data_IF_035508423256
#
_entry.id   IF_035508423256
#
_cell.length_a   1.000
_cell.length_b   1.000
_cell.length_c   1.000
_cell.angle_alpha   90.00
_cell.angle_beta   90.00
_cell.angle_gamma   90.00
#
_symmetry.space_group_name_H-M   'P 1'
#
loop_
_entity.id
_entity.type
_entity.pdbx_description
1 polymer ?
#
# COMPACT_ATOMS: atom_id res chain seq x y z
N UNK A 1 23.68 27.72 40.43
CA UNK A 1 23.29 27.23 38.75
C UNK A 1 21.88 26.75 39.02
N UNK A 2 20.93 27.09 39.73
CA UNK A 2 19.43 27.78 40.23
C UNK A 2 19.08 28.78 39.87
N UNK A 3 19.75 30.22 40.41
CA UNK A 3 19.56 30.54 39.93
C UNK A 3 18.82 31.50 38.42
N UNK A 4 19.55 30.59 37.12
CA UNK A 4 19.13 31.00 36.23
C UNK A 4 17.69 30.06 35.52
N UNK A 5 16.97 29.29 36.40
CA UNK A 5 15.97 28.34 36.02
C UNK A 5 14.62 29.14 36.49
N UNK A 6 14.94 30.30 37.72
CA UNK A 6 13.89 30.88 38.22
C UNK A 6 13.55 31.88 37.36
N UNK A 7 14.84 32.26 37.06
CA UNK A 7 14.88 33.71 35.70
C UNK A 7 14.21 33.23 34.60
N UNK A 8 14.53 32.34 34.03
CA UNK A 8 13.91 31.15 32.90
C UNK A 8 12.72 31.26 33.31
N UNK A 9 11.67 31.20 34.23
CA UNK A 9 10.61 30.52 34.74
C UNK A 9 9.98 32.13 34.56
N UNK A 10 10.29 32.81 35.34
CA UNK A 10 9.88 34.32 35.30
C UNK A 10 9.62 35.08 33.55
N UNK A 11 10.68 34.90 32.84
CA UNK A 11 10.70 35.89 31.85
C UNK A 11 9.42 34.98 31.13
N UNK A 12 9.07 33.66 30.54
CA UNK A 12 8.15 32.88 29.97
C UNK A 12 6.81 32.89 30.96
N UNK A 13 6.49 33.09 32.25
CA UNK A 13 5.27 33.69 32.21
C UNK A 13 4.88 35.09 32.33
N UNK A 14 6.14 35.90 31.69
CA UNK A 14 5.61 37.24 31.63
C UNK A 14 5.13 37.58 30.11
N UNK A 15 5.89 36.58 29.02
CA UNK A 15 5.28 36.24 27.56
C UNK A 15 4.05 35.93 27.43
N UNK A 16 3.10 34.54 28.34
CA UNK A 16 2.19 34.26 28.30
C UNK A 16 1.40 34.71 28.54
N UNK A 17 1.27 35.80 29.62
CA UNK A 17 0.03 36.58 30.16
C UNK A 17 0.60 37.88 29.36
N UNK A 18 0.89 37.83 28.18
CA UNK A 18 0.56 39.41 27.16
C UNK A 18 -1.33 39.27 26.76
N UNK A 19 -1.81 40.20 26.32
CA UNK A 19 -3.40 40.18 26.13
C UNK A 19 -2.96 39.42 24.41
N UNK A 20 -3.94 38.61 24.73
CA UNK A 20 -4.10 37.75 22.96
C UNK A 20 -4.32 38.50 21.98
N UNK A 21 -3.81 38.02 20.96
CA UNK A 21 -3.67 39.06 19.41
C UNK A 21 -4.90 39.15 18.78
N UNK A 22 -5.68 40.35 18.84
CA UNK A 22 -7.11 40.46 18.58
C UNK A 22 -7.27 39.82 17.29
N UNK A 23 -8.28 38.64 17.05
CA UNK A 23 -8.24 37.63 15.49
C UNK A 23 -8.31 39.04 14.48
N UNK A 24 -7.95 39.22 13.31
CA UNK A 24 -7.80 40.12 12.57
C UNK A 24 -8.11 39.19 11.24
N UNK A 25 -9.15 37.84 11.31
CA UNK A 25 -9.44 37.19 10.32
C UNK A 25 -11.03 37.55 10.49
N UNK A 26 -11.77 37.82 9.72
CA UNK A 26 -13.64 37.48 9.83
C UNK A 26 -13.85 36.38 8.62
N UNK A 27 -14.23 35.77 9.06
CA UNK A 27 -14.63 34.46 8.01
C UNK A 27 -15.39 35.16 6.88
N UNK A 28 -16.12 35.69 7.03
CA UNK A 28 -16.67 36.51 6.11
C UNK A 28 -15.60 36.65 4.91
N UNK A 29 -14.41 37.24 5.15
CA UNK A 29 -13.45 37.70 4.06
C UNK A 29 -12.91 36.31 3.23
N UNK A 30 -12.32 35.28 4.34
CA UNK A 30 -11.97 34.18 4.03
C UNK A 30 -12.97 33.23 2.93
N UNK A 31 -14.86 33.07 3.08
CA UNK A 31 -15.34 33.01 2.50
C UNK A 31 -15.27 33.51 0.80
N UNK A 32 -15.27 34.81 0.70
CA UNK A 32 -15.63 35.57 -0.61
C UNK A 32 -14.17 35.40 -1.44
N UNK A 33 -13.29 35.01 -0.75
CA UNK A 33 -11.91 34.75 -1.20
C UNK A 33 -11.80 32.95 -1.90
N UNK A 34 -13.09 32.35 -1.31
CA UNK A 34 -12.99 31.06 -1.38
C UNK A 34 -13.77 30.55 -2.71
N UNK A 35 -14.78 31.22 -3.00
CA UNK A 35 -15.80 31.58 -3.92
C UNK A 35 -15.59 32.37 -5.43
N UNK A 36 -14.43 33.28 -5.32
CA UNK A 36 -14.16 33.75 -6.80
C UNK A 36 -13.18 33.00 -7.12
N UNK A 37 -12.26 31.86 -6.46
CA UNK A 37 -11.33 30.76 -6.95
C UNK A 37 -12.45 29.72 -7.89
N UNK A 38 -13.60 29.54 -7.18
CA UNK A 38 -13.96 27.94 -7.97
C UNK A 38 -14.46 28.74 -9.34
N UNK A 39 -15.13 30.15 -9.50
CA UNK A 39 -15.84 30.88 -10.56
C UNK A 39 -14.95 30.74 -11.77
N UNK A 40 -13.65 30.75 -11.55
CA UNK A 40 -12.40 31.42 -12.35
C UNK A 40 -12.01 29.60 -12.78
N UNK A 41 -12.17 28.37 -12.30
CA UNK A 41 -11.91 26.85 -13.10
C UNK A 41 -13.16 26.80 -13.48
N UNK A 42 -14.38 26.93 -13.80
CA UNK A 42 -15.12 26.52 -14.58
C UNK A 42 -15.47 26.89 -16.03
N UNK A 43 -14.66 28.42 -16.45
CA UNK A 43 -14.74 29.00 -17.97
C UNK A 43 -13.47 28.10 -18.73
N UNK A 44 -12.25 27.54 -18.16
CA UNK A 44 -11.56 26.54 -18.46
C UNK A 44 -11.75 25.70 -19.78
N UNK A 45 -12.78 24.91 -19.36
CA UNK A 45 -12.82 23.12 -19.79
C UNK A 45 -13.67 23.12 -21.10
N UNK A 46 -14.10 24.35 -22.05
CA UNK A 46 -14.88 24.07 -23.15
C UNK A 46 -13.86 23.59 -24.63
N UNK A 47 -12.66 24.22 -24.41
CA UNK A 47 -12.10 24.18 -25.61
C UNK A 47 -11.00 22.87 -26.33
N UNK A 48 -11.05 21.98 -25.91
CA UNK A 48 -10.12 20.95 -26.16
C UNK A 48 -10.78 19.56 -26.54
N UNK A 49 -11.58 19.56 -27.00
CA UNK A 49 -12.58 18.33 -27.62
C UNK A 49 -12.61 18.05 -28.85
N UNK A 50 -11.88 18.32 -30.34
CA UNK A 50 -11.69 18.25 -31.60
C UNK A 50 -10.61 18.35 -31.99
N UNK A 51 -10.16 16.93 -31.84
CA UNK A 51 -9.28 16.23 -33.73
C UNK A 51 -8.46 14.82 -32.44
N UNK A 52 -9.10 13.88 -33.14
CA UNK A 52 -8.32 13.35 -33.84
C UNK A 52 -9.10 11.91 -34.71
N UNK A 53 -9.88 11.47 -35.56
CA UNK A 53 -10.01 10.72 -36.64
C UNK A 53 -9.33 10.26 -38.05
N UNK A 54 -8.51 9.56 -38.23
CA UNK A 54 -7.99 9.03 -39.74
C UNK A 54 -7.43 7.92 -39.38
N UNK A 55 -7.74 6.49 -39.78
CA UNK A 55 -7.94 5.50 -40.87
C UNK A 55 -6.58 4.94 -40.66
N UNK A 56 -6.51 3.90 -41.29
CA UNK A 56 -5.96 3.14 -42.43
C UNK A 56 -5.97 1.25 -41.86
N UNK A 57 -6.70 0.12 -42.07
CA UNK A 57 -6.70 -0.12 -43.63
C UNK A 57 -5.88 -1.52 -44.03
N UNK A 58 -6.34 -2.64 -44.14
CA UNK A 58 -5.81 -3.46 -44.83
C UNK A 58 -6.37 -4.97 -44.44
N UNK A 59 -6.70 -5.83 -46.08
CA UNK A 59 -7.42 -7.20 -46.35
C UNK A 59 -6.96 -8.35 -46.57
N UNK A 60 -7.58 -9.18 -46.25
CA UNK A 60 -8.07 -10.00 -47.10
C UNK A 60 -6.94 -11.24 -47.64
N UNK A 61 -6.57 -12.09 -47.58
CA UNK A 61 -6.15 -13.58 -48.34
C UNK A 61 -6.54 -15.06 -47.78
N UNK A 62 -6.97 -15.78 -48.89
CA UNK A 62 -7.18 -17.13 -48.33
C UNK A 62 -6.80 -18.23 -49.02
N UNK A 63 -6.18 -19.21 -48.53
CA UNK A 63 -6.13 -20.47 -49.48
C UNK A 63 -4.16 -21.13 -49.37
N UNK A 64 -4.75 -22.75 -49.26
CA UNK A 64 -3.37 -23.39 -49.92
C UNK A 64 -3.12 -24.64 -49.02
N UNK A 65 -4.00 -25.76 -49.17
CA UNK A 65 -3.46 -26.84 -48.88
C UNK A 65 -2.19 -27.86 -49.92
N UNK A 66 -1.47 -28.52 -48.89
CA UNK A 66 -0.37 -30.10 -49.23
C UNK A 66 0.34 -30.84 -48.27
N UNK A 67 0.11 -31.62 -48.33
CA UNK A 67 1.01 -32.71 -47.73
C UNK A 67 1.77 -32.90 -47.40
N UNK A 68 2.96 -33.37 -46.20
CA UNK A 68 4.15 -34.26 -45.85
C UNK A 68 4.25 -34.12 -44.90
N UNK A 69 4.41 -35.21 -44.27
CA UNK A 69 4.83 -35.95 -43.15
C UNK A 69 6.44 -35.94 -43.18
N UNK A 70 6.86 -34.57 -42.11
CA UNK A 70 7.94 -34.65 -41.78
C UNK A 70 8.40 -34.73 -40.30
N UNK A 71 9.38 -35.36 -39.85
CA UNK A 71 9.81 -35.97 -38.30
C UNK A 71 9.99 -34.69 -37.68
N UNK A 72 10.03 -35.29 -35.93
CA UNK A 72 9.71 -34.26 -34.94
C UNK A 72 10.99 -33.17 -35.04
N UNK A 73 10.67 -32.08 -35.55
CA UNK A 73 11.68 -31.17 -35.46
C UNK A 73 11.37 -30.70 -34.05
N UNK A 74 12.64 -30.45 -33.16
CA UNK A 74 12.42 -29.46 -31.65
C UNK A 74 12.32 -28.04 -31.87
N UNK A 75 10.87 -27.80 -31.74
CA UNK A 75 10.27 -27.05 -32.16
C UNK A 75 10.69 -25.56 -31.14
N UNK A 76 11.00 -24.56 -31.91
CA UNK A 76 11.26 -23.65 -30.50
C UNK A 76 10.17 -23.65 -29.20
N UNK A 77 10.92 -23.52 -28.06
CA UNK A 77 10.01 -23.87 -26.80
C UNK A 77 9.51 -22.05 -27.15
N UNK A 78 7.96 -22.20 -27.04
CA UNK A 78 6.63 -20.84 -27.00
C UNK A 78 6.75 -21.35 -25.36
N UNK A 79 7.66 -20.32 -25.22
CA UNK A 79 7.51 -19.78 -23.63
C UNK A 79 5.95 -18.82 -24.19
N UNK A 80 4.71 -19.58 -23.86
CA UNK A 80 3.83 -19.09 -23.92
C UNK A 80 3.15 -18.16 -22.53
N UNK A 81 4.34 -16.80 -22.63
CA UNK A 81 3.75 -16.03 -21.67
C UNK A 81 2.23 -15.59 -21.40
N UNK A 82 1.82 -16.12 -20.73
CA UNK A 82 0.57 -15.59 -19.99
C UNK A 82 0.32 -14.67 -19.83
N UNK A 83 -0.62 -13.86 -20.31
CA UNK A 83 -1.05 -12.68 -20.46
C UNK A 83 -1.54 -12.27 -18.82
N UNK A 84 -0.76 -11.26 -18.76
CA UNK A 84 -0.65 -10.70 -16.94
C UNK A 84 -1.94 -10.69 -16.44
N UNK A 85 -2.24 -11.24 -15.49
CA UNK A 85 -3.20 -10.98 -14.66
C UNK A 85 -4.35 -9.66 -15.07
N UNK A 86 -5.51 -9.44 -15.16
CA UNK A 86 -6.18 -8.37 -15.44
C UNK A 86 -6.53 -7.41 -14.42
N UNK A 87 -5.60 -6.66 -14.08
CA UNK A 87 -6.01 -5.39 -12.61
C UNK A 87 -6.85 -4.47 -14.02
N UNK A 88 -8.28 -4.71 -12.89
CA UNK A 88 -9.54 -3.77 -13.05
C UNK A 88 -8.87 -2.42 -12.51
N UNK A 89 -9.00 -1.53 -13.25
CA UNK A 89 -9.45 0.12 -12.77
C UNK A 89 -10.62 0.29 -12.08
N UNK A 90 -10.76 0.55 -11.05
CA UNK A 90 -12.03 1.22 -10.62
C UNK A 90 -12.57 2.73 -11.06
N UNK A 91 -13.77 2.42 -11.49
CA UNK A 91 -13.91 4.12 -12.21
C UNK A 91 -14.98 4.49 -10.59
N UNK A 92 -13.61 4.99 -10.19
CA UNK A 92 -13.59 6.08 -8.54
C UNK A 92 -13.07 7.23 -9.10
N UNK A 93 -13.40 8.77 -8.79
CA UNK A 93 -12.89 9.41 -9.19
C UNK A 93 -11.28 10.00 -7.97
N UNK A 94 -10.11 10.23 -8.45
CA UNK A 94 -9.04 10.19 -7.36
C UNK A 94 -9.46 10.88 -6.36
N UNK A 95 -8.71 10.88 -4.99
CA UNK A 95 -9.53 12.00 -4.36
C UNK A 95 -8.21 13.21 -4.56
N UNK A 96 -8.85 14.56 -4.03
CA UNK A 96 -7.99 15.53 -3.67
C UNK A 96 -6.67 15.54 -2.52
N UNK A 97 -5.51 15.39 -2.75
CA UNK A 97 -4.40 15.91 -2.25
C UNK A 97 -4.15 16.80 -1.31
N UNK A 98 -3.75 16.65 0.23
CA UNK A 98 -3.62 17.42 0.88
C UNK A 98 -2.33 18.45 1.30
N UNK A 99 -1.26 17.46 0.27
CA UNK A 99 -0.18 17.67 0.18
C UNK A 99 0.54 16.49 -0.79
N UNK A 100 2.10 16.61 -0.42
CA UNK A 100 3.04 15.73 -1.38
C UNK A 100 3.84 15.38 0.05
N UNK A 101 4.15 14.21 0.11
CA UNK A 101 4.97 13.72 1.31
C UNK A 101 6.34 14.55 1.12
N UNK A 102 6.96 15.22 2.13
CA UNK A 102 8.15 15.61 2.63
C UNK A 102 8.60 14.85 3.66
N UNK A 103 9.88 14.43 3.72
CA UNK A 103 10.78 13.74 4.78
C UNK A 103 10.60 14.80 5.94
N UNK A 104 10.23 14.43 7.44
CA UNK A 104 10.75 14.73 8.77
C UNK A 104 12.41 14.88 8.95
N UNK A 105 12.49 15.85 9.66
CA UNK A 105 13.54 16.56 10.00
C UNK A 105 14.21 15.68 11.03
N UNK A 106 13.18 14.84 12.18
CA UNK A 106 13.69 13.68 13.04
C UNK A 106 14.20 12.86 12.06
N UNK A 107 13.90 12.05 11.03
CA UNK A 107 14.21 10.91 10.37
C UNK A 107 14.35 11.28 8.79
N UNK A 108 15.37 12.15 8.47
CA UNK A 108 15.74 12.51 7.15
C UNK A 108 16.43 11.03 6.16
N UNK A 109 15.86 10.66 5.10
CA UNK A 109 16.39 9.80 4.24
C UNK A 109 17.86 9.96 4.12
N UNK A 110 18.55 8.53 3.82
CA UNK A 110 20.05 9.08 3.41
C UNK A 110 20.16 9.91 2.35
N UNK A 111 22.04 10.92 2.56
CA UNK A 111 21.80 11.57 1.58
C UNK A 111 21.94 11.63 0.10
N UNK A 112 21.62 10.82 -0.38
CA UNK A 112 22.25 10.03 -1.70
C UNK A 112 20.73 9.34 -2.74
N UNK A 113 19.81 9.65 -1.32
CA UNK A 113 18.64 9.14 -1.53
C UNK A 113 17.39 9.98 -2.37
N UNK A 114 17.03 9.50 -3.22
CA UNK A 114 15.86 10.31 -4.25
C UNK A 114 14.59 10.78 -3.39
N UNK A 115 14.34 12.02 -3.14
CA UNK A 115 12.94 12.05 -2.42
C UNK A 115 11.58 12.40 -3.13
N UNK A 116 10.83 11.15 -2.94
CA UNK A 116 9.65 11.03 -3.96
C UNK A 116 8.55 11.21 -3.65
N UNK A 117 8.46 12.30 -4.33
CA UNK A 117 7.36 13.28 -4.60
C UNK A 117 6.08 12.44 -4.79
N UNK A 118 5.11 11.85 -3.59
CA UNK A 118 3.86 11.29 -3.15
C UNK A 118 2.77 12.32 -2.76
N UNK A 119 1.72 11.83 -3.81
CA UNK A 119 -0.03 12.85 -3.11
C UNK A 119 0.21 12.26 -1.59
N UNK A 120 -0.26 12.65 -1.04
CA UNK A 120 -0.78 12.30 0.58
C UNK A 120 -2.57 12.61 0.47
N UNK A 121 -3.17 11.86 0.66
CA UNK A 121 -4.54 11.59 1.11
C UNK A 121 -4.96 11.07 2.80
N UNK A 122 -5.90 11.38 3.55
CA UNK A 122 -6.15 10.97 4.83
C UNK A 122 -6.02 10.00 4.53
N UNK A 123 -6.31 8.90 5.67
CA UNK A 123 -6.35 7.69 5.76
C UNK A 123 -8.26 7.88 6.30
N UNK A 124 -8.62 7.06 5.46
CA UNK A 124 -10.10 6.57 6.00
C UNK A 124 -10.12 5.94 6.91
N UNK A 125 -10.72 6.01 8.08
CA UNK A 125 -10.84 4.87 8.91
C UNK A 125 -11.50 4.08 8.45
N UNK A 126 -11.57 2.33 8.50
CA UNK A 126 -12.15 1.73 7.50
C UNK A 126 -13.43 1.40 8.42
N UNK A 127 -14.49 1.29 8.44
CA UNK A 127 -15.65 1.21 8.82
C UNK A 127 -15.55 -0.31 9.31
N UNK A 128 -16.72 -0.75 10.02
CA UNK A 128 -17.06 -1.80 11.07
C UNK A 128 -17.24 -2.90 10.48
N UNK A 129 -17.05 -2.56 8.84
CA UNK A 129 -16.81 -3.89 7.80
C UNK A 129 -16.01 -4.79 8.00
N UNK A 130 -14.82 -4.18 8.19
CA UNK A 130 -13.43 -5.08 8.11
C UNK A 130 -12.94 -4.81 10.00
N UNK A 131 -12.43 -6.21 10.15
CA UNK A 131 -11.57 -6.13 11.81
C UNK A 131 -10.07 -6.55 11.84
N UNK A 132 -9.14 -6.07 12.04
CA UNK A 132 -7.74 -6.14 11.98
C UNK A 132 -7.36 -7.03 13.11
N UNK A 133 -7.84 -7.57 14.16
CA UNK A 133 -7.52 -8.44 15.28
C UNK A 133 -6.23 -9.46 14.88
N UNK A 134 -5.90 -9.62 13.31
CA UNK A 134 -4.52 -10.26 12.89
C UNK A 134 -4.21 -11.59 13.66
N UNK A 135 -5.52 -12.81 13.98
CA UNK A 135 -5.81 -13.87 14.38
C UNK A 135 -4.19 -14.58 13.45
N UNK A 136 -4.06 -15.77 13.72
CA UNK A 136 -2.97 -16.75 13.19
C UNK A 136 -3.76 -17.27 11.86
N UNK A 137 -2.86 -16.70 10.58
CA UNK A 137 -3.61 -17.38 9.33
C UNK A 137 -3.35 -18.90 9.02
N UNK A 138 -4.44 -19.08 8.15
CA UNK A 138 -4.54 -20.77 8.15
C UNK A 138 -3.46 -21.55 7.48
N UNK A 139 -2.71 -23.03 8.10
CA UNK A 139 -1.49 -23.37 7.34
C UNK A 139 -1.07 -22.94 5.81
N UNK A 140 -2.30 -23.93 5.00
CA UNK A 140 -2.61 -23.56 4.01
C UNK A 140 -2.36 -22.23 2.81
N UNK A 141 -2.56 -20.88 3.47
CA UNK A 141 -2.54 -19.97 3.27
C UNK A 141 -1.22 -19.17 4.00
N UNK A 142 -0.62 -19.44 4.90
CA UNK A 142 0.84 -19.69 5.09
C UNK A 142 1.59 -20.43 4.28
N UNK A 143 1.66 -21.53 3.72
CA UNK A 143 2.18 -22.34 3.06
C UNK A 143 2.54 -21.92 1.50
N UNK A 144 1.28 -21.26 1.08
CA UNK A 144 0.93 -20.70 -0.10
C UNK A 144 1.94 -19.53 -0.37
N UNK A 145 1.67 -18.29 0.92
CA UNK A 145 2.57 -17.28 0.92
C UNK A 145 3.80 -17.31 1.31
N UNK A 146 4.44 -17.94 1.66
CA UNK A 146 6.17 -18.46 1.64
C UNK A 146 6.24 -19.07 0.90
N UNK A 147 5.91 -19.96 0.19
CA UNK A 147 6.28 -20.98 -0.75
C UNK A 147 6.82 -19.63 -1.75
N UNK A 148 5.18 -19.11 -2.39
CA UNK A 148 5.81 -18.04 -3.54
C UNK A 148 6.17 -16.96 -3.37
N UNK A 149 6.21 -16.89 -2.09
CA UNK A 149 7.72 -15.08 -1.94
C UNK A 149 8.79 -16.13 -2.02
N UNK A 150 9.29 -17.33 -1.87
CA UNK A 150 10.64 -17.96 -2.31
C UNK A 150 11.14 -17.99 -3.47
N UNK A 151 9.79 -17.92 -4.51
CA UNK A 151 10.52 -18.38 -5.48
C UNK A 151 9.86 -17.47 -6.31
N UNK A 152 9.28 -15.76 -6.10
CA UNK A 152 9.52 -14.94 -6.56
C UNK A 152 10.74 -13.61 -6.23
N UNK A 153 11.42 -14.07 -5.45
CA UNK A 153 12.40 -13.86 -4.69
C UNK A 153 13.93 -13.51 -5.66
N UNK A 154 13.69 -14.36 -6.29
CA UNK A 154 15.01 -14.51 -7.58
C UNK A 154 15.07 -13.53 -8.35
N UNK A 155 16.45 -12.86 -8.64
CA UNK A 155 17.57 -13.63 -8.37
C UNK A 155 18.13 -13.00 -6.81
N UNK A 156 17.70 -12.82 -6.03
CA UNK A 156 18.02 -12.57 -4.42
C UNK A 156 17.33 -13.51 -3.55
N UNK A 157 17.30 -13.67 -2.02
CA UNK A 157 17.11 -14.29 -1.13
C UNK A 157 16.02 -14.18 -0.27
N UNK A 158 15.17 -15.49 0.09
CA UNK A 158 14.39 -14.88 0.93
C UNK A 158 14.52 -15.14 2.07
N UNK A 159 14.53 -15.01 3.54
CA UNK A 159 14.76 -15.91 4.71
C UNK A 159 13.81 -16.61 5.13
N UNK A 160 13.66 -17.31 6.06
CA UNK A 160 12.83 -18.04 6.90
C UNK A 160 11.59 -17.80 7.53
N UNK A 161 10.94 -17.61 7.41
CA UNK A 161 9.84 -17.11 7.97
C UNK A 161 9.85 -16.36 9.12
N UNK A 162 9.62 -15.16 9.66
CA UNK A 162 9.69 -14.31 10.74
C UNK A 162 8.37 -14.28 11.36
N UNK A 163 8.15 -14.23 12.72
CA UNK A 163 6.90 -14.11 13.38
C UNK A 163 7.08 -13.11 14.78
N UNK A 164 6.21 -12.50 14.94
CA UNK A 164 5.71 -11.56 16.36
C UNK A 164 3.98 -12.13 16.76
N UNK A 165 4.17 -12.40 17.99
CA UNK A 165 2.98 -11.97 18.78
C UNK A 165 2.88 -11.42 19.88
N UNK A 166 1.68 -10.32 19.29
CA UNK A 166 0.94 -9.42 20.06
C UNK A 166 -0.47 -9.91 21.37
N UNK A 167 0.28 -10.12 22.12
CA UNK A 167 -0.61 -10.43 23.50
C UNK A 167 -1.55 -9.80 23.73
N UNK A 168 -3.27 -10.65 23.72
CA UNK A 168 -3.93 -9.91 23.74
C UNK A 168 -3.94 -8.51 24.86
N UNK A 169 -4.95 -7.92 25.43
CA UNK A 169 -4.53 -6.82 26.10
C UNK A 169 -6.11 -6.79 26.42
N UNK A 170 -6.32 -7.72 27.53
CA UNK A 170 -8.08 -7.98 28.05
C UNK A 170 -8.29 -7.24 29.26
N UNK A 171 -7.17 -6.67 29.54
CA UNK A 171 -7.73 -5.34 30.57
C UNK A 171 -8.21 -4.09 30.03
N UNK A 172 -7.60 -3.94 28.85
CA UNK A 172 -8.27 -2.66 27.95
C UNK A 172 -9.34 -2.95 27.13
N UNK A 173 -9.26 -4.39 26.51
CA UNK A 173 -10.89 -4.87 25.60
C UNK A 173 -10.76 -6.13 25.98
N UNK A 174 -11.82 -6.83 27.22
CA UNK A 174 -12.06 -8.20 27.01
C UNK A 174 -12.85 -9.20 25.40
N UNK A 175 -12.56 -8.47 24.63
CA UNK A 175 -12.69 -9.20 23.49
C UNK A 175 -11.24 -9.26 22.19
N UNK A 176 -10.24 -8.98 22.74
CA UNK A 176 -9.13 -8.93 22.07
C UNK A 176 -8.66 -10.42 22.42
N UNK A 177 -8.14 -10.94 21.49
CA UNK A 177 -7.21 -11.79 21.08
C UNK A 177 -5.69 -11.45 20.76
N UNK A 178 -5.31 -12.71 20.79
CA UNK A 178 -3.24 -12.54 20.20
C UNK A 178 -3.62 -12.38 18.75
N UNK A 179 -2.76 -10.69 18.68
CA UNK A 179 -2.47 -10.61 17.22
C UNK A 179 -1.10 -11.27 17.03
N UNK A 180 -0.86 -11.72 15.46
CA UNK A 180 0.21 -12.32 14.47
C UNK A 180 0.41 -12.13 13.49
N UNK A 181 1.80 -11.05 13.44
CA UNK A 181 2.47 -10.84 12.03
C UNK A 181 3.45 -11.37 11.98
N UNK A 182 3.61 -11.98 10.57
CA UNK A 182 4.55 -12.78 9.98
C UNK A 182 5.46 -11.90 8.70
N UNK A 183 6.39 -12.07 8.59
CA UNK A 183 7.43 -11.35 7.48
C UNK A 183 8.56 -12.57 6.99
N UNK A 184 8.63 -12.02 5.69
CA UNK A 184 9.72 -12.81 5.33
C UNK A 184 10.96 -12.02 4.60
N UNK A 185 12.32 -11.55 5.30
CA UNK A 185 13.28 -10.97 4.27
C UNK A 185 13.22 -11.23 3.00
N UNK A 186 13.26 -10.04 1.89
CA UNK A 186 13.84 -10.32 1.08
C UNK A 186 15.50 -9.42 1.01
N UNK A 187 16.40 -10.14 0.48
CA UNK A 187 17.25 -9.43 -0.04
C UNK A 187 18.33 -9.73 -1.11
N UNK A 188 18.81 -8.69 -1.72
CA UNK A 188 19.47 -8.62 -2.99
C UNK A 188 21.03 -7.69 -2.61
N UNK A 189 21.47 -7.05 -3.81
CA UNK A 189 22.40 -6.55 -3.85
C UNK A 189 22.36 -4.74 -3.58
N UNK A 190 21.16 -4.52 -3.39
CA UNK A 190 20.38 -3.37 -3.07
C UNK A 190 19.52 -3.37 -1.63
N UNK A 191 19.86 -4.19 -0.48
CA UNK A 191 20.28 -4.59 0.47
C UNK A 191 18.19 -5.57 0.76
N UNK A 192 18.04 -5.12 2.10
CA UNK A 192 17.06 -5.74 2.92
C UNK A 192 15.30 -5.22 2.42
N UNK A 193 14.27 -5.59 2.10
CA UNK A 193 13.48 -5.44 2.01
C UNK A 193 12.31 -6.27 2.78
N UNK A 194 11.21 -6.10 2.87
CA UNK A 194 10.34 -7.79 3.52
C UNK A 194 8.93 -7.45 2.97
N UNK A 195 8.24 -9.04 3.14
CA UNK A 195 7.15 -9.06 2.86
C UNK A 195 6.12 -9.55 3.91
N UNK A 196 5.37 -9.17 4.57
CA UNK A 196 4.63 -9.18 5.72
C UNK A 196 3.09 -10.07 5.29
N UNK A 197 2.62 -10.78 6.11
CA UNK A 197 1.21 -11.65 6.17
C UNK A 197 0.64 -11.11 7.44
N UNK A 198 -0.65 -10.61 7.51
CA UNK A 198 -1.66 -10.12 8.75
C UNK A 198 -2.98 -10.91 8.24
N UNK A 199 -4.18 -11.19 9.10
CA UNK A 199 -5.42 -11.95 8.88
C UNK A 199 -6.15 -10.99 9.43
N UNK A 200 -6.96 -10.52 9.05
CA UNK A 200 -8.52 -10.36 9.72
C UNK A 200 -9.80 -10.87 9.24
N UNK A 201 -10.84 -10.17 9.28
CA UNK A 201 -12.23 -10.71 9.23
C UNK A 201 -12.90 -9.48 8.64
N UNK A 202 -14.00 -10.02 7.65
CA UNK A 202 -15.09 -9.46 7.29
C UNK A 202 -16.80 -9.78 7.64
N UNK A 203 -17.16 -9.05 7.78
CA UNK A 203 -18.73 -9.02 7.93
C UNK A 203 -19.82 -8.91 7.35
N UNK A 204 -19.45 -8.57 5.68
CA UNK A 204 -19.61 -7.97 4.47
C UNK A 204 -19.30 -9.18 3.30
N UNK A 205 -19.92 -9.25 2.12
CA UNK A 205 -19.47 -10.14 0.89
C UNK A 205 -18.31 -9.48 0.95
N UNK A 206 -17.07 -10.22 -0.24
CA UNK A 206 -16.27 -9.28 -0.61
C UNK A 206 -16.06 -8.14 -0.96
N UNK A 207 -16.71 -7.93 -2.14
CA UNK A 207 -17.11 -6.30 -2.67
C UNK A 207 -17.49 -5.13 -1.61
N UNK A 208 -18.17 -5.75 -0.49
CA UNK A 208 -18.53 -4.60 -0.02
C UNK A 208 -17.39 -4.37 0.89
N UNK A 209 -17.03 -5.37 1.74
CA UNK A 209 -15.36 -5.30 2.54
C UNK A 209 -14.70 -4.55 1.60
N UNK A 210 -14.43 -4.62 0.27
CA UNK A 210 -12.88 -3.97 -0.30
C UNK A 210 -13.51 -2.61 -0.27
N UNK A 211 -14.71 -2.37 -0.73
CA UNK A 211 -15.90 -0.88 -0.98
C UNK A 211 -15.18 -0.36 0.11
N UNK A 212 -15.68 -0.71 0.99
CA UNK A 212 -15.36 0.21 2.66
C UNK A 212 -13.79 0.28 2.69
N UNK A 213 -12.60 -0.54 2.37
CA UNK A 213 -11.71 -0.22 2.52
C UNK A 213 -10.81 0.37 1.41
N UNK A 214 -11.44 1.42 0.32
CA UNK A 214 -11.00 1.92 -0.58
C UNK A 214 -9.77 2.29 -0.41
N UNK A 215 -10.14 3.29 0.57
CA UNK A 215 -9.05 4.50 0.68
C UNK A 215 -8.34 3.76 1.87
N UNK A 216 -8.82 2.76 2.73
CA UNK A 216 -7.79 2.71 4.24
C UNK A 216 -6.33 2.62 4.34
N UNK A 217 -5.69 2.78 2.84
CA UNK A 217 -4.41 3.06 2.78
C UNK A 217 -3.84 4.01 2.88
N UNK A 218 -5.14 5.39 2.54
CA UNK A 218 -5.01 6.87 2.36
C UNK A 218 -3.84 7.00 1.26
N UNK A 219 -4.32 6.53 0.26
CA UNK A 219 -4.34 6.37 -1.23
C UNK A 219 -5.23 7.59 -1.83
N UNK A 220 -4.58 8.14 -2.96
CA UNK A 220 -5.05 9.21 -3.53
C UNK A 220 -5.92 8.38 -5.13
N UNK A 221 -5.01 7.67 -5.15
CA UNK A 221 -5.84 6.53 -6.45
C UNK A 221 -6.39 5.67 -6.00
N UNK A 222 -7.79 5.72 -6.35
CA UNK A 222 -8.49 4.05 -5.77
C UNK A 222 -7.57 2.94 -6.24
N UNK A 223 -7.28 1.74 -5.81
CA UNK A 223 -6.44 0.61 -5.73
C UNK A 223 -7.32 -0.26 -7.29
N UNK A 224 -6.52 -0.85 -7.81
CA UNK A 224 -7.08 -1.97 -8.70
C UNK A 224 -7.54 -3.24 -7.90
N UNK A 225 -8.70 -4.07 -8.85
CA UNK A 225 -8.81 -4.98 -8.38
C UNK A 225 -8.86 -6.84 -9.65
N UNK A 226 -9.00 -7.38 -8.91
CA UNK A 226 -8.52 -9.11 -9.85
C UNK A 226 -9.88 -9.88 -8.91
N UNK A 227 -11.24 -10.28 -9.45
CA UNK A 227 -11.85 -11.12 -8.76
C UNK A 227 -11.12 -12.59 -9.60
N UNK A 228 -11.16 -13.60 -8.74
CA UNK A 228 -10.69 -15.03 -9.25
C UNK A 228 -12.32 -16.01 -9.25
N UNK A 229 -11.95 -16.86 -9.78
CA UNK A 229 -13.19 -17.85 -10.23
C UNK A 229 -13.84 -18.49 -8.74
N UNK A 230 -13.33 -18.74 -7.73
CA UNK A 230 -13.32 -19.07 -6.63
C UNK A 230 -14.41 -17.66 -5.67
N UNK A 231 -14.43 -16.83 -6.36
CA UNK A 231 -15.07 -15.72 -5.89
C UNK A 231 -14.47 -14.39 -4.95
N UNK A 232 -12.85 -15.46 -4.79
CA UNK A 232 -11.86 -13.97 -4.25
C UNK A 232 -12.06 -12.32 -4.53
N UNK A 233 -11.80 -11.84 -3.72
CA UNK A 233 -11.37 -10.86 -4.50
C UNK A 233 -10.06 -10.11 -4.21
N UNK A 234 -9.28 -9.84 -4.78
CA UNK A 234 -7.79 -9.20 -4.76
C UNK A 234 -8.02 -7.84 -4.90
N UNK A 235 -7.34 -6.68 -4.12
CA UNK A 235 -7.55 -5.10 -3.99
C UNK A 235 -6.08 -4.65 -3.93
N UNK A 236 -5.13 -4.65 -4.76
CA UNK A 236 -3.39 -3.78 -5.21
C UNK A 236 -3.88 -2.58 -4.40
N UNK A 237 -3.40 -1.84 -3.82
CA UNK A 237 -3.00 -0.32 -3.52
C UNK A 237 -1.69 0.41 -4.17
N UNK A 238 -1.70 1.55 -4.27
CA UNK A 238 -0.47 2.28 -4.95
C UNK A 238 0.43 2.22 -4.05
N UNK A 239 1.62 2.40 -4.76
CA UNK A 239 3.17 2.76 -3.44
C UNK A 239 2.59 3.66 -2.68
N UNK A 240 2.62 3.63 -1.11
CA UNK A 240 2.79 4.85 -0.49
C UNK A 240 4.09 5.30 -0.09
N UNK A 241 4.06 6.10 0.54
CA UNK A 241 5.39 6.76 1.33
C UNK A 241 5.11 7.33 2.34
N UNK A 242 5.66 6.81 3.62
CA UNK A 242 5.36 6.85 4.73
C UNK A 242 6.67 7.40 5.56
N UNK A 243 6.70 8.14 6.58
CA UNK A 243 7.70 8.42 7.90
C UNK A 243 8.13 7.05 8.43
N UNK A 244 8.92 6.75 9.01
CA UNK A 244 10.19 7.71 8.49
C UNK A 244 11.48 7.00 7.80
N UNK A 245 12.26 7.86 7.60
CA UNK A 245 13.11 7.64 6.66
C UNK A 245 12.40 7.24 4.85
N UNK A 246 11.63 7.91 4.98
CA UNK A 246 11.01 7.53 3.59
C UNK A 246 10.76 5.95 3.39
N UNK A 247 9.82 5.51 3.98
CA UNK A 247 9.65 4.13 3.91
C UNK A 247 8.45 3.88 2.99
N UNK A 248 8.70 3.36 1.73
CA UNK A 248 8.01 2.35 0.65
C UNK A 248 7.02 1.49 0.82
N UNK A 249 5.70 1.20 0.74
CA UNK A 249 5.08 0.42 0.93
C UNK A 249 4.29 0.68 -0.02
N UNK A 250 3.69 -1.20 -0.72
CA UNK A 250 2.91 -1.53 -1.59
C UNK A 250 2.01 -2.67 -0.61
N UNK A 251 0.97 -2.76 -0.71
CA UNK A 251 -0.38 -3.62 0.14
C UNK A 251 -1.14 -4.47 -1.24
N UNK A 252 -1.50 -5.49 -0.77
CA UNK A 252 -2.32 -6.21 -1.58
C UNK A 252 -3.09 -6.86 -0.49
N UNK A 253 -4.54 -6.59 -0.86
CA UNK A 253 -5.64 -7.34 0.17
C UNK A 253 -6.17 -8.54 -0.82
N UNK A 254 -6.77 -9.43 0.09
CA UNK A 254 -7.11 -10.66 -0.15
C UNK A 254 -8.48 -10.52 0.81
N UNK A 255 -9.89 -10.84 -0.45
CA UNK A 255 -10.92 -10.39 0.42
C UNK A 255 -11.62 -11.99 0.05
N UNK A 256 -11.93 -12.85 1.25
CA UNK A 256 -12.40 -14.27 1.01
C UNK A 256 -14.02 -14.43 0.87
N UNK A 257 -14.89 -15.24 0.51
CA UNK A 257 -16.68 -15.23 0.60
C UNK A 257 -16.46 -16.12 2.17
N UNK A 258 -15.67 -16.60 2.60
CA UNK A 258 -15.93 -17.25 3.87
C UNK A 258 -15.55 -15.95 4.76
N UNK A 259 -15.40 -15.19 4.92
CA UNK A 259 -15.56 -13.97 5.46
C UNK A 259 -14.11 -13.61 5.84
N UNK A 260 -12.50 -14.30 5.65
CA UNK A 260 -10.96 -14.25 6.09
C UNK A 260 -11.30 -13.30 4.71
N UNK A 261 -10.38 -12.05 5.12
CA UNK A 261 -9.41 -11.38 4.62
C UNK A 261 -7.68 -10.93 5.20
N UNK A 262 -6.61 -10.88 4.28
CA UNK A 262 -5.53 -10.81 4.56
C UNK A 262 -5.06 -10.04 3.86
N UNK A 263 -4.01 -9.11 4.67
CA UNK A 263 -3.00 -8.61 4.19
C UNK A 263 -1.83 -8.63 3.83
N UNK A 264 -1.42 -8.43 2.71
CA UNK A 264 0.11 -8.87 2.04
C UNK A 264 0.69 -8.03 2.03
N UNK A 265 1.59 -7.01 2.67
CA UNK A 265 2.82 -5.93 2.44
C UNK A 265 4.05 -5.74 2.17
N UNK A 266 4.56 -5.18 1.32
CA UNK A 266 5.56 -5.51 0.53
C UNK A 266 6.20 -4.23 1.43
N UNK A 267 7.56 -4.16 1.78
CA UNK A 267 8.04 -2.72 2.20
C UNK A 267 9.46 -2.91 2.02
N UNK A 268 10.24 -1.62 1.70
CA UNK A 268 11.60 -1.65 1.34
C UNK A 268 12.03 -1.68 2.55
N UNK A 269 11.72 -2.44 3.99
CA UNK A 269 12.84 -2.40 4.98
C UNK A 269 12.59 -3.95 5.15
N UNK A 270 13.46 -4.51 6.14
CA UNK A 270 13.57 -6.11 7.06
C UNK A 270 13.70 -5.82 8.06
N UNK A 271 13.75 -6.75 8.53
CA UNK A 271 14.43 -6.81 9.89
C UNK A 271 15.54 -6.41 10.50
N UNK A 272 16.64 -6.15 9.87
CA UNK A 272 17.80 -5.41 10.10
C UNK A 272 17.58 -3.62 10.44
N UNK A 273 16.41 -3.12 9.85
CA UNK A 273 15.91 -1.70 9.97
C UNK A 273 14.52 -1.59 10.73
N UNK A 274 14.11 -3.17 11.67
CA UNK A 274 13.56 -2.80 12.52
C UNK A 274 13.69 -3.27 13.75
N UNK A 275 13.28 -2.86 15.27
CA UNK A 275 13.10 -3.85 16.37
C UNK A 275 12.18 -3.91 17.01
N UNK A 276 11.50 -4.83 18.02
CA UNK A 276 10.14 -4.86 18.67
C UNK A 276 10.70 -4.05 19.57
N UNK A 277 9.56 -2.90 19.67
CA UNK A 277 9.35 -2.22 20.87
C UNK A 277 9.31 -2.68 22.17
N UNK A 278 10.00 -2.31 23.26
CA UNK A 278 10.07 -2.72 24.78
C UNK A 278 8.90 -3.44 25.52
N UNK A 279 7.80 -2.95 25.22
CA UNK A 279 6.43 -3.13 25.31
C UNK A 279 5.99 -4.24 24.45
N UNK A 280 6.57 -5.04 23.44
CA UNK A 280 6.42 -5.84 22.74
C UNK A 280 4.90 -5.93 21.53
N UNK A 281 4.82 -4.14 21.50
CA UNK A 281 3.10 -4.34 21.36
C UNK A 281 3.21 -3.64 19.34
N UNK A 282 4.75 -3.00 19.49
CA UNK A 282 4.59 -2.55 18.01
C UNK A 282 6.36 -2.43 17.69
N UNK A 283 6.88 -2.41 16.32
CA UNK A 283 7.92 -2.34 15.84
C UNK A 283 8.62 -0.83 15.98
N UNK A 284 9.76 -0.76 16.48
CA UNK A 284 10.44 0.79 16.09
C UNK A 284 11.41 0.46 14.98
N UNK A 285 11.26 1.46 13.95
CA UNK A 285 12.35 1.41 12.88
C UNK A 285 13.46 2.08 13.17
N UNK A 286 14.50 1.36 13.24
CA UNK A 286 15.96 1.46 12.71
C UNK A 286 16.58 2.24 12.26
N UNK A 287 16.37 1.90 10.91
CA UNK A 287 17.05 1.80 9.71
C UNK A 287 16.26 2.14 8.96
N UNK A 288 17.16 3.13 7.49
CA UNK A 288 16.35 3.77 6.32
C UNK A 288 15.96 2.62 5.32
N UNK A 289 16.10 1.55 6.04
CA UNK A 289 16.01 0.25 4.44
C UNK A 289 16.68 0.53 3.07
N UNK A 290 16.16 -0.74 1.80
CA UNK A 290 16.79 -0.49 0.73
C UNK A 290 15.99 1.03 0.08
N UNK A 291 16.53 1.48 -0.87
CA UNK A 291 15.66 2.43 -2.33
C UNK A 291 14.50 1.91 -2.25
N UNK A 292 14.22 0.84 -3.23
CA UNK A 292 13.01 0.58 -3.57
C UNK A 292 12.03 -0.76 -3.12
N UNK A 293 10.97 -1.10 -3.19
CA UNK A 293 10.73 -2.28 -2.70
C UNK A 293 11.28 -3.19 -3.40
N UNK A 294 11.14 -4.63 -2.73
CA UNK A 294 12.53 -5.85 -2.54
C UNK A 294 11.55 -6.43 -3.91
N UNK A 295 10.26 -6.58 -4.58
CA UNK A 295 9.60 -7.17 -5.93
C UNK A 295 8.92 -6.14 -6.42
N UNK A 296 8.61 -6.70 -7.46
CA UNK A 296 7.99 -5.90 -8.77
C UNK A 296 6.40 -6.18 -8.27
N UNK A 297 5.28 -5.30 -8.65
CA UNK A 297 4.10 -5.36 -8.44
C UNK A 297 3.46 -6.90 -9.25
N UNK A 298 4.41 -7.65 -10.21
CA UNK A 298 3.99 -9.09 -10.50
C UNK A 298 4.26 -9.86 -9.56
N UNK A 299 5.64 -9.62 -8.70
CA UNK A 299 5.84 -10.78 -7.81
C UNK A 299 5.04 -10.31 -6.57
N UNK A 300 4.32 -9.54 -6.18
CA UNK A 300 3.35 -8.97 -4.88
C UNK A 300 1.93 -9.61 -5.96
N UNK A 301 1.34 -9.58 -6.99
CA UNK A 301 0.49 -10.36 -7.41
C UNK A 301 0.56 -11.49 -7.49
N UNK A 302 1.60 -12.48 -7.53
CA UNK A 302 1.56 -13.67 -7.83
C UNK A 302 1.74 -14.21 -6.61
N UNK A 303 1.86 -13.50 -5.23
CA UNK A 303 1.75 -13.61 -3.90
C UNK A 303 0.34 -13.68 -3.78
N UNK A 304 -0.28 -12.99 -3.84
CA UNK A 304 -1.57 -12.95 -3.67
C UNK A 304 -2.32 -13.82 -4.28
N UNK A 305 -1.99 -13.98 -5.70
CA UNK A 305 -2.97 -15.39 -6.37
C UNK A 305 -2.73 -16.46 -5.90
N UNK A 306 -1.76 -16.88 -4.81
CA UNK A 306 -1.36 -18.00 -4.08
C UNK A 306 -1.97 -18.03 -3.00
N UNK A 307 -2.11 -17.03 -2.14
CA UNK A 307 -2.99 -16.68 -1.63
C UNK A 307 -4.60 -17.01 -1.31
N UNK A 308 -5.01 -16.20 -2.53
CA UNK A 308 -6.16 -16.41 -2.99
C UNK A 308 -6.59 -17.66 -3.60
N UNK A 309 -5.97 -18.78 -3.99
CA UNK A 309 -6.16 -20.11 -4.30
C UNK A 309 -5.88 -20.90 -3.39
N UNK A 310 -5.21 -20.92 -2.13
CA UNK A 310 -5.16 -21.39 -0.94
C UNK A 310 -6.67 -21.49 -0.02
N UNK A 311 -7.60 -20.58 -0.47
CA UNK A 311 -8.97 -20.05 0.28
C UNK A 311 -9.97 -20.65 -0.58
#
# INVERSE_FOLDING_TARGET
MWEDEERLRATLRTEVDGPAPAARTDLADVLRRGRRRVLVRRAGAVAGALAVVGVVGGTVALSGLAARPAEPASGPDVTTTAPPPPWTTLDRAARQPYGTFSPAFSAPPPVDREVKAVPQCDLAFPGPEVSWLHPEPGAAVQNAWSTTTGQVAAPGRASPVHSHLFPANLAKRPDSVDGHTRWIDLTDDRGTGSVSLERGSASVPPQAAADAELWAQGNCLPPRRMVRPNGVLLQLYPVRVSEPFQSLTQELRVYAPSGEVYSISLRNFGSPDFRPQADGRAFDRTGPGRETLPLSEDGLTAIGIAVADAL
#
